data_IF_597456817784
#
_entry.id   IF_597456817784
#
_cell.length_a   1.000
_cell.length_b   1.000
_cell.length_c   1.000
_cell.angle_alpha   90.00
_cell.angle_beta   90.00
_cell.angle_gamma   90.00
#
_symmetry.space_group_name_H-M   'P 1'
#
loop_
_entity.id
_entity.type
_entity.pdbx_description
1 polymer ?
#
# COMPACT_ATOMS: atom_id res chain seq x y z
N UNK A 1 -6.66 -11.00 0.48
CA UNK A 1 -6.78 -12.32 -0.15
C UNK A 1 -8.58 -12.22 0.02
N UNK A 2 -9.62 -12.82 -0.84
CA UNK A 2 -10.90 -13.86 -0.61
C UNK A 2 -10.81 -14.91 -0.62
N UNK A 3 -11.94 -15.80 0.36
CA UNK A 3 -12.32 -17.32 0.12
C UNK A 3 -13.40 -17.41 0.23
N UNK A 4 -14.34 -18.39 -0.80
CA UNK A 4 -15.72 -18.69 -1.06
C UNK A 4 -15.70 -19.93 0.22
N UNK A 5 -16.89 -20.15 0.36
CA UNK A 5 -17.67 -21.29 0.92
C UNK A 5 -17.69 -22.76 0.40
N UNK A 6 -16.57 -22.53 -1.14
CA UNK A 6 -16.39 -24.10 -1.86
C UNK A 6 -14.57 -24.34 -1.45
N UNK A 7 -13.98 -23.38 -0.79
CA UNK A 7 -12.50 -23.65 -0.70
C UNK A 7 -11.65 -23.06 -1.83
N UNK A 8 -12.38 -22.22 -2.75
CA UNK A 8 -11.70 -20.99 -3.62
C UNK A 8 -11.14 -20.41 -3.12
N UNK A 9 -9.91 -19.60 -3.17
CA UNK A 9 -9.46 -18.38 -2.84
C UNK A 9 -8.24 -17.65 -3.82
N UNK A 10 -8.78 -16.73 -3.74
CA UNK A 10 -8.22 -15.53 -4.57
C UNK A 10 -6.45 -14.23 -4.12
N UNK A 11 -5.72 -14.22 -4.14
CA UNK A 11 -5.05 -12.99 -3.93
C UNK A 11 -5.19 -11.60 -5.21
N UNK A 12 -6.33 -10.70 -4.46
CA UNK A 12 -6.14 -9.34 -5.28
C UNK A 12 -5.25 -8.75 -5.36
N UNK A 13 -4.55 -8.42 -4.43
CA UNK A 13 -3.05 -7.53 -4.53
C UNK A 13 -1.52 -8.16 -3.04
N UNK A 14 -1.18 -7.67 -3.80
CA UNK A 14 -0.05 -8.17 -2.38
C UNK A 14 0.96 -6.46 -2.83
N UNK A 15 1.44 -5.92 -1.76
CA UNK A 15 2.09 -4.77 -1.83
C UNK A 15 3.69 -4.83 -0.65
N UNK A 16 4.27 -4.03 -1.01
CA UNK A 16 5.85 -3.62 -0.36
C UNK A 16 5.63 -2.50 0.76
N UNK A 17 5.58 -2.68 1.52
CA UNK A 17 5.49 -1.50 2.92
C UNK A 17 7.10 -1.11 3.11
N UNK A 18 6.99 0.42 2.92
CA UNK A 18 8.21 1.19 3.31
C UNK A 18 8.20 1.88 4.41
N UNK A 19 9.35 1.97 5.28
CA UNK A 19 9.08 2.39 6.70
C UNK A 19 9.80 3.66 6.59
N UNK A 20 8.85 4.82 7.58
CA UNK A 20 9.11 6.15 8.04
C UNK A 20 10.66 5.92 8.15
N UNK A 21 11.66 7.14 8.40
CA UNK A 21 13.16 7.74 9.25
C UNK A 21 13.22 7.88 10.13
N UNK A 22 11.85 9.18 10.32
CA UNK A 22 11.40 9.56 11.40
C UNK A 22 10.84 9.40 12.54
N UNK A 23 10.25 8.47 12.56
CA UNK A 23 9.11 7.51 13.70
C UNK A 23 10.08 6.87 14.67
N UNK A 24 9.86 8.26 16.34
CA UNK A 24 10.29 6.83 17.04
C UNK A 24 9.98 5.83 17.60
N UNK A 25 11.03 4.93 17.82
CA UNK A 25 10.61 3.60 18.66
C UNK A 25 9.54 2.52 17.77
N UNK A 26 8.87 2.83 16.68
CA UNK A 26 8.03 1.78 15.88
C UNK A 26 8.25 1.90 14.38
N UNK A 27 8.25 0.92 13.42
CA UNK A 27 8.55 0.77 11.90
C UNK A 27 6.60 1.11 11.94
N UNK A 28 6.92 2.54 11.15
CA UNK A 28 5.53 3.09 10.58
C UNK A 28 5.62 3.01 9.39
N UNK A 29 5.06 1.83 8.66
CA UNK A 29 4.87 2.16 7.07
C UNK A 29 3.98 3.66 6.63
N UNK A 30 5.12 4.32 5.81
CA UNK A 30 4.99 5.78 4.77
C UNK A 30 4.45 5.46 3.67
N UNK A 31 4.96 3.93 3.19
CA UNK A 31 4.05 3.28 1.79
C UNK A 31 3.64 2.26 1.76
N UNK A 32 2.23 2.03 1.09
CA UNK A 32 2.27 0.73 0.35
C UNK A 32 2.20 0.80 -1.05
N UNK A 33 3.09 0.14 -1.69
CA UNK A 33 3.29 -0.26 -2.81
C UNK A 33 2.53 -1.24 -3.55
N UNK A 34 1.28 -1.39 -4.23
CA UNK A 34 1.07 -2.54 -4.78
C UNK A 34 1.15 -2.63 -6.54
N UNK A 35 1.50 -3.95 -6.98
CA UNK A 35 1.89 -4.44 -8.48
C UNK A 35 2.75 -3.54 -8.71
N UNK A 36 3.99 -3.91 -7.63
CA UNK A 36 5.48 -2.59 -7.70
C UNK A 36 6.48 -3.43 -8.79
N UNK A 37 7.29 -3.14 -9.37
CA UNK A 37 8.13 -3.89 -10.11
C UNK A 37 9.33 -4.19 -9.57
N UNK A 38 9.77 -4.18 -8.02
CA UNK A 38 10.75 -4.60 -7.18
C UNK A 38 11.33 -5.70 -7.54
N UNK A 39 10.02 -6.53 -7.62
CA UNK A 39 10.62 -7.85 -7.69
C UNK A 39 9.49 -8.91 -9.39
N UNK A 40 10.36 -9.77 -10.10
CA UNK A 40 9.94 -10.12 -11.29
C UNK A 40 8.03 -11.07 -10.92
N UNK A 41 7.79 -11.21 -11.90
CA UNK A 41 6.17 -11.97 -12.00
C UNK A 41 6.12 -13.35 -11.48
N UNK A 42 7.11 -14.00 -11.75
CA UNK A 42 7.28 -15.00 -10.72
C UNK A 42 7.14 -15.02 -9.64
N UNK A 43 8.17 -14.23 -9.09
CA UNK A 43 8.07 -13.96 -7.33
C UNK A 43 7.00 -13.63 -7.18
N UNK A 44 6.15 -12.76 -7.42
CA UNK A 44 5.15 -12.25 -7.17
C UNK A 44 3.71 -13.49 -7.20
N UNK A 45 3.79 -13.93 -7.98
CA UNK A 45 2.74 -15.47 -8.10
C UNK A 45 3.42 -16.03 -7.05
N UNK A 46 4.59 -16.44 -6.88
CA UNK A 46 5.02 -17.21 -5.14
C UNK A 46 4.39 -16.64 -4.06
N UNK A 47 4.55 -15.50 -4.01
CA UNK A 47 3.67 -14.67 -3.05
C UNK A 47 2.35 -15.00 -3.10
N UNK A 48 1.63 -14.67 -4.00
CA UNK A 48 0.42 -14.61 -4.03
C UNK A 48 0.22 -15.87 -3.57
N UNK A 49 0.12 -17.02 -3.99
CA UNK A 49 0.28 -18.58 -3.75
C UNK A 49 0.65 -19.07 -1.99
N UNK A 50 2.19 -18.72 -1.61
CA UNK A 50 2.23 -18.51 -0.07
C UNK A 50 0.79 -18.32 0.54
N UNK A 51 0.46 -16.86 0.16
CA UNK A 51 -0.46 -16.57 0.82
C UNK A 51 -1.71 -17.03 1.18
N UNK A 52 -2.60 -17.93 -0.04
CA UNK A 52 -3.76 -18.80 -1.09
C UNK A 52 -3.26 -19.92 0.15
N UNK A 53 -1.97 -20.40 0.32
CA UNK A 53 -1.64 -21.69 0.89
C UNK A 53 -1.88 -21.65 2.67
N UNK A 54 -1.53 -20.45 3.39
CA UNK A 54 -1.47 -19.87 4.51
C UNK A 54 -3.07 -19.38 4.79
N UNK A 55 -3.56 -19.06 4.06
CA UNK A 55 -5.25 -18.92 4.45
C UNK A 55 -6.18 -19.80 4.30
N UNK A 56 -5.57 -21.00 3.25
CA UNK A 56 -6.58 -22.56 3.86
C UNK A 56 -6.12 -23.13 4.78
N UNK A 57 -4.95 -22.97 5.18
CA UNK A 57 -4.16 -23.91 6.50
C UNK A 57 -4.51 -22.97 6.98
N UNK A 58 -5.01 -21.91 7.52
CA UNK A 58 -5.51 -21.68 8.75
C UNK A 58 -7.74 -21.94 8.42
N UNK A 59 -7.79 -22.84 7.61
CA UNK A 59 -9.59 -22.76 7.83
C UNK A 59 -10.24 -21.66 7.07
N UNK A 60 -9.55 -20.56 6.69
CA UNK A 60 -10.69 -18.97 6.37
C UNK A 60 -11.41 -19.37 5.55
N UNK A 61 -12.75 -18.79 5.27
CA UNK A 61 -13.51 -19.08 4.17
C UNK A 61 -14.52 -17.92 4.37
N UNK A 62 -15.00 -17.80 3.20
CA UNK A 62 -15.98 -16.84 2.95
C UNK A 62 -16.05 -15.39 3.85
N UNK A 63 -14.93 -14.92 4.00
CA UNK A 63 -14.38 -13.98 4.15
C UNK A 63 -13.16 -13.34 3.55
N UNK A 64 -12.42 -12.04 3.87
CA UNK A 64 -11.71 -11.71 3.43
C UNK A 64 -10.56 -11.68 4.39
N UNK A 65 -9.10 -12.03 3.60
CA UNK A 65 -8.16 -11.98 4.35
C UNK A 65 -6.69 -11.01 3.65
N UNK A 66 -5.92 -10.54 5.14
CA UNK A 66 -5.36 -9.84 4.74
C UNK A 66 -3.79 -10.53 5.90
N UNK A 67 -2.34 -10.90 4.41
CA UNK A 67 -1.50 -11.46 5.40
C UNK A 67 -0.18 -10.88 5.33
N UNK A 68 -0.06 -10.41 5.98
CA UNK A 68 2.01 -10.03 6.31
C UNK A 68 2.69 -11.11 5.89
N UNK A 69 3.43 -10.96 5.40
CA UNK A 69 4.94 -11.66 5.49
C UNK A 69 6.37 -11.12 5.21
N UNK A 70 7.17 -11.64 5.73
CA UNK A 70 8.52 -11.83 5.50
C UNK A 70 9.35 -12.63 4.79
N UNK A 71 9.86 -11.68 3.19
CA UNK A 71 10.85 -12.51 2.46
C UNK A 71 12.23 -12.42 2.83
N UNK A 72 13.01 -13.52 3.12
CA UNK A 72 14.33 -13.99 3.65
C UNK A 72 15.22 -13.30 1.92
N UNK A 73 16.49 -12.87 2.88
CA UNK A 73 17.40 -12.94 1.15
C UNK A 73 17.56 -14.31 0.70
N UNK A 74 17.13 -15.41 1.10
CA UNK A 74 17.33 -16.60 0.85
C UNK A 74 16.07 -16.77 -0.35
N UNK A 75 15.34 -15.94 -0.18
CA UNK A 75 13.36 -16.59 -1.06
C UNK A 75 12.58 -17.08 0.07
N UNK A 76 12.75 -17.21 1.05
CA UNK A 76 11.94 -18.19 2.19
C UNK A 76 10.99 -17.25 2.51
N UNK A 77 9.45 -17.20 3.07
CA UNK A 77 8.73 -16.43 3.01
C UNK A 77 8.10 -17.32 4.49
N UNK A 78 8.09 -16.34 5.38
CA UNK A 78 7.55 -16.44 6.54
C UNK A 78 6.63 -15.60 6.72
N UNK A 79 5.15 -16.40 7.19
CA UNK A 79 4.05 -15.71 7.88
C UNK A 79 4.24 -15.05 9.33
N UNK A 80 3.77 -13.92 9.08
CA UNK A 80 3.90 -12.85 10.29
C UNK A 80 2.57 -12.65 11.07
N UNK A 81 1.52 -11.98 10.25
CA UNK A 81 0.49 -12.07 11.09
C UNK A 81 -0.87 -12.25 10.01
N UNK A 82 -1.77 -13.12 9.80
CA UNK A 82 -3.15 -13.26 9.22
C UNK A 82 -4.22 -12.32 9.59
N UNK A 83 -4.44 -11.49 9.57
CA UNK A 83 -5.83 -10.68 9.68
C UNK A 83 -7.24 -11.29 9.04
N UNK A 84 -8.06 -11.32 9.53
CA UNK A 84 -9.41 -12.08 9.05
C UNK A 84 -10.20 -11.05 8.61
N UNK A 85 -9.84 -10.07 8.09
CA UNK A 85 -10.51 -8.77 7.58
C UNK A 85 -9.97 -7.78 6.28
N UNK A 86 -10.71 -7.35 5.58
CA UNK A 86 -9.65 -6.53 4.42
C UNK A 86 -8.84 -5.73 4.87
N UNK A 87 -7.90 -5.24 4.41
CA UNK A 87 -6.88 -3.67 4.62
C UNK A 87 -7.34 -2.94 4.85
N UNK A 88 -9.17 -2.54 4.96
CA UNK A 88 -9.93 -1.19 5.33
C UNK A 88 -9.54 -0.15 3.80
N UNK A 89 -9.65 0.72 4.29
CA UNK A 89 -9.75 1.96 3.51
C UNK A 89 -8.85 1.90 2.66
N UNK A 90 -7.50 1.77 2.53
CA UNK A 90 -6.47 2.31 1.72
C UNK A 90 -6.62 0.69 0.57
N UNK A 91 -7.23 -0.72 1.32
CA UNK A 91 -7.25 -1.99 0.14
C UNK A 91 -8.38 -1.78 -0.73
N UNK A 92 -9.57 -0.99 -0.23
CA UNK A 92 -10.47 -1.01 -1.27
C UNK A 92 -10.05 0.37 -2.37
N UNK A 93 -9.43 1.20 -1.89
CA UNK A 93 -8.92 2.00 -3.36
C UNK A 93 -7.64 1.06 -4.15
N UNK A 94 -6.50 1.05 -3.77
CA UNK A 94 -5.39 -0.05 -3.93
C UNK A 94 -5.34 -1.32 -4.45
N UNK A 95 -5.98 -1.76 -4.02
CA UNK A 95 -6.61 -3.61 -4.47
C UNK A 95 -7.17 -3.69 -5.83
N UNK A 96 -8.15 -2.97 -5.53
CA UNK A 96 -9.14 -2.70 -7.22
C UNK A 96 -8.15 -1.70 -8.18
N UNK A 97 -7.47 -1.05 -8.10
CA UNK A 97 -6.80 -0.50 -8.86
C UNK A 97 -5.39 -1.20 -9.88
N UNK A 98 -4.79 -2.18 -8.77
CA UNK A 98 -3.39 -2.81 -9.07
C UNK A 98 -3.99 -4.18 -9.49
N UNK A 99 -5.03 -4.68 -9.11
CA UNK A 99 -6.03 -5.99 -9.78
C UNK A 99 -6.70 -5.69 -10.99
N UNK A 100 -7.20 -4.15 -11.13
CA UNK A 100 -8.35 -4.26 -12.32
C UNK A 100 -9.46 -4.85 -11.87
N UNK A 101 -9.72 -5.49 -10.82
CA UNK A 101 -10.74 -6.46 -10.47
C UNK A 101 -11.87 -5.63 -9.51
N UNK A 102 -12.82 -5.73 -9.20
CA UNK A 102 -13.80 -5.60 -8.15
C UNK A 102 -13.64 -6.73 -6.98
N UNK A 103 -12.81 -6.21 -6.04
CA UNK A 103 -12.79 -7.48 -5.22
C UNK A 103 -14.01 -6.76 -4.21
N UNK A 104 -14.33 -5.84 -4.08
CA UNK A 104 -15.82 -5.64 -2.68
C UNK A 104 -17.08 -6.10 -3.60
N UNK A 105 -16.78 -5.98 -4.96
CA UNK A 105 -18.02 -6.78 -5.64
C UNK A 105 -18.01 -8.18 -5.64
N UNK A 106 -17.07 -8.94 -5.84
CA UNK A 106 -16.79 -10.18 -5.27
C UNK A 106 -17.12 -10.66 -4.15
N UNK A 107 -16.75 -10.53 -3.17
CA UNK A 107 -16.84 -10.50 -2.01
C UNK A 107 -18.68 -10.10 -1.79
N UNK A 108 -19.19 -9.14 -1.89
CA UNK A 108 -20.88 -9.06 -2.24
C UNK A 108 -21.07 -10.62 -2.75
N UNK A 109 -20.79 -10.58 -3.88
CA UNK A 109 -21.40 -12.18 -4.78
C UNK A 109 -21.20 -13.31 -3.94
N UNK A 110 -20.05 -13.18 -3.18
CA UNK A 110 -19.70 -14.42 -2.11
C UNK A 110 -20.68 -14.35 -1.19
N UNK A 111 -20.83 -13.06 -0.26
CA UNK A 111 -21.61 -13.00 0.89
C UNK A 111 -23.25 -13.59 -0.01
N UNK A 112 -23.81 -13.70 -1.14
CA UNK A 112 -24.61 -14.02 -1.83
C UNK A 112 -24.43 -15.77 -2.18
N UNK A 113 -24.18 -16.29 -1.92
CA UNK A 113 -23.50 -17.40 -2.58
C UNK A 113 -22.93 -17.90 -3.39
N UNK A 114 -22.58 -17.17 -4.62
CA UNK A 114 -21.70 -17.10 -5.52
C UNK A 114 -20.47 -17.67 -5.12
N UNK A 115 -19.53 -18.53 -6.20
CA UNK A 115 -18.24 -18.68 -6.15
C UNK A 115 -17.47 -17.59 -6.45
N UNK A 116 -16.74 -17.99 -5.89
CA UNK A 116 -14.79 -16.76 -6.74
C UNK A 116 -14.07 -17.66 -7.52
N UNK A 117 -13.65 -16.80 -8.59
CA UNK A 117 -12.49 -17.52 -9.04
C UNK A 117 -11.14 -18.00 -8.35
N UNK A 118 -10.29 -19.02 -8.02
CA UNK A 118 -9.33 -19.40 -7.92
C UNK A 118 -8.06 -19.19 -8.46
N UNK A 119 -7.39 -18.78 -7.44
CA UNK A 119 -5.72 -17.63 -8.35
C UNK A 119 -5.50 -16.27 -7.49
N UNK A 120 -5.14 -15.15 -8.42
CA UNK A 120 -4.59 -14.08 -8.13
C UNK A 120 -4.55 -13.19 -9.66
N UNK A 121 -4.57 -12.35 -9.21
CA UNK A 121 -4.69 -10.83 -10.15
C UNK A 121 -3.55 -9.84 -10.30
N UNK A 122 -2.26 -10.75 -9.63
CA UNK A 122 -1.15 -10.03 -9.66
C UNK A 122 -0.60 -9.74 -11.47
N UNK A 123 0.31 -8.82 -11.46
CA UNK A 123 1.06 -8.25 -12.47
C UNK A 123 0.40 -7.90 -13.64
N UNK A 124 -0.96 -7.32 -13.15
CA UNK A 124 -1.14 -6.31 -14.14
C UNK A 124 -0.48 -4.61 -14.19
N UNK A 125 -0.83 -4.32 -16.01
CA UNK A 125 -0.54 -3.03 -16.15
C UNK A 125 -0.35 -2.00 -14.99
N UNK A 126 -1.46 -1.55 -13.80
CA UNK A 126 -1.31 -0.54 -13.46
C UNK A 126 -1.18 -0.88 -11.64
N UNK A 127 0.18 -0.12 -11.20
CA UNK A 127 0.12 0.24 -9.94
C UNK A 127 -0.48 1.01 -9.19
N UNK A 128 -0.82 0.71 -8.04
CA UNK A 128 -1.26 1.39 -6.73
C UNK A 128 -0.18 1.62 -5.63
N UNK A 129 -0.65 2.72 -4.84
CA UNK A 129 0.07 3.53 -3.67
C UNK A 129 -0.41 4.49 -3.04
N UNK A 130 -0.07 4.08 -1.60
CA UNK A 130 -0.48 4.81 -0.59
C UNK A 130 1.00 5.21 -0.24
N UNK A 131 0.54 7.23 -0.06
CA UNK A 131 1.60 7.25 -0.14
C UNK A 131 1.27 8.19 1.35
N UNK A 132 2.15 8.34 2.58
CA UNK A 132 2.06 9.10 3.33
C UNK A 132 3.16 10.36 3.63
N UNK A 133 3.06 11.28 4.04
CA UNK A 133 4.02 12.17 4.26
C UNK A 133 4.77 11.98 5.09
N UNK A 134 5.96 11.64 4.43
CA UNK A 134 7.01 11.55 5.90
C UNK A 134 7.89 13.01 5.73
N UNK A 135 7.48 13.87 7.34
CA UNK A 135 8.21 14.60 6.85
C UNK A 135 9.98 14.41 8.38
N UNK A 136 10.53 15.31 7.63
CA UNK A 136 11.83 14.94 8.39
C UNK A 136 11.91 15.81 9.51
N UNK A 137 12.09 15.42 10.59
CA UNK A 137 12.39 16.06 12.01
C UNK A 137 13.18 16.73 12.22
N UNK A 138 12.96 18.00 13.21
CA UNK A 138 13.94 19.30 13.29
C UNK A 138 13.72 20.07 12.37
N UNK A 139 12.45 19.78 11.51
CA UNK A 139 12.45 20.71 10.37
C UNK A 139 11.32 21.97 10.27
N UNK A 140 11.43 22.78 9.70
CA UNK A 140 10.32 23.97 9.73
C UNK A 140 9.90 24.05 8.05
N UNK A 141 8.44 24.17 8.67
CA UNK A 141 7.69 24.68 6.75
C UNK A 141 7.80 26.04 6.59
N UNK A 142 7.94 26.41 5.20
CA UNK A 142 8.14 27.29 5.00
C UNK A 142 7.43 28.04 3.91
N UNK A 143 6.96 27.18 3.03
CA UNK A 143 5.66 27.15 1.93
C UNK A 143 5.10 25.94 1.87
N UNK A 144 3.66 26.60 1.74
CA UNK A 144 1.95 25.76 1.27
C UNK A 144 3.02 25.05 -0.25
N UNK A 145 2.81 23.40 -0.40
CA UNK A 145 3.39 22.56 -1.20
C UNK A 145 3.06 21.30 -1.12
N UNK A 146 2.62 20.44 -1.99
CA UNK A 146 1.88 18.87 -2.23
C UNK A 146 2.73 18.09 -3.02
N UNK A 147 3.14 16.65 -3.15
CA UNK A 147 3.90 15.53 -4.09
C UNK A 147 2.66 15.91 -5.15
N UNK A 148 1.49 15.81 -5.37
CA UNK A 148 0.81 16.00 -6.47
C UNK A 148 1.37 16.64 -7.87
N UNK A 149 1.89 17.84 -7.30
CA UNK A 149 2.42 18.88 -8.24
C UNK A 149 3.55 18.54 -9.15
N UNK A 150 4.16 17.27 -8.78
CA UNK A 150 5.89 17.21 -8.78
C UNK A 150 5.87 15.78 -8.84
N UNK A 151 4.66 14.74 -9.19
CA UNK A 151 4.40 13.66 -10.20
C UNK A 151 4.61 13.64 -11.11
N UNK A 152 4.17 12.82 -11.71
CA UNK A 152 4.62 12.32 -13.78
C UNK A 152 3.04 12.29 -13.81
N UNK A 153 2.96 13.08 -15.08
CA UNK A 153 1.31 13.35 -15.29
C UNK A 153 0.52 11.81 -15.79
N UNK A 154 0.91 11.05 -16.00
CA UNK A 154 0.61 9.71 -15.82
C UNK A 154 0.31 8.77 -14.79
N UNK A 155 0.49 9.49 -13.69
CA UNK A 155 0.26 9.66 -12.43
C UNK A 155 -0.95 10.26 -11.43
N UNK A 156 -1.84 9.21 -11.40
CA UNK A 156 -3.23 10.21 -10.87
C UNK A 156 -3.61 10.24 -9.30
N UNK A 157 -3.99 10.61 -8.95
CA UNK A 157 -4.43 11.16 -7.36
C UNK A 157 -6.03 10.76 -7.36
N UNK A 158 -6.47 9.67 -6.33
CA UNK A 158 -7.59 8.73 -6.34
C UNK A 158 -8.05 9.40 -4.59
N UNK A 159 -7.07 9.85 -4.06
CA UNK A 159 -7.95 10.54 -2.30
C UNK A 159 -6.31 10.91 -2.06
N UNK A 160 -6.80 12.15 -1.12
CA UNK A 160 -5.76 12.85 -0.55
C UNK A 160 -6.34 13.49 0.81
N UNK A 161 -5.32 13.60 1.40
CA UNK A 161 -5.74 14.54 3.00
C UNK A 161 -4.36 15.12 3.13
N UNK A 162 -4.34 16.68 2.97
CA UNK A 162 -3.32 17.46 4.08
C UNK A 162 -3.28 18.27 5.25
N UNK A 163 -4.18 17.41 5.90
CA UNK A 163 -4.62 18.62 7.36
C UNK A 163 -3.88 18.42 7.86
N UNK A 164 -2.29 17.66 8.06
CA UNK A 164 -1.04 17.85 8.70
C UNK A 164 -0.21 18.82 7.77
N UNK A 165 0.01 19.23 6.79
CA UNK A 165 0.89 20.09 5.90
C UNK A 165 0.70 21.35 6.48
N UNK A 166 0.77 21.67 7.05
CA UNK A 166 0.82 23.19 7.61
C UNK A 166 2.15 24.01 7.53
N UNK A 167 2.03 25.30 6.99
CA UNK A 167 3.09 26.44 6.92
C UNK A 167 3.20 26.91 8.52
N UNK A 168 4.86 27.25 8.53
CA UNK A 168 5.05 28.38 9.39
C UNK A 168 5.38 26.99 10.67
N UNK A 169 5.32 25.96 10.79
CA UNK A 169 5.02 24.87 11.81
C UNK A 169 6.48 23.85 11.83
N UNK A 170 6.90 23.66 13.05
CA UNK A 170 7.79 23.09 13.38
C UNK A 170 7.64 21.36 13.65
N UNK A 171 7.70 20.84 12.27
CA UNK A 171 7.82 19.23 12.84
C UNK A 171 9.37 19.00 13.44
N UNK A 172 8.65 17.77 14.53
CA UNK A 172 9.67 16.80 15.72
C UNK A 172 9.54 15.52 15.39
N UNK A 173 10.53 14.98 16.39
CA UNK A 173 10.27 13.50 16.39
C UNK A 173 8.47 13.10 16.29
N UNK A 174 8.06 12.20 15.81
CA UNK A 174 7.27 11.50 16.13
C UNK A 174 6.79 10.06 16.57
N UNK A 175 6.04 9.86 17.50
CA UNK A 175 5.56 8.30 18.00
C UNK A 175 3.97 8.34 17.30
N UNK A 176 4.00 7.34 16.00
CA UNK A 176 2.81 7.08 15.61
C UNK A 176 1.40 6.37 16.79
N UNK A 177 1.13 6.82 18.01
CA UNK A 177 0.60 6.34 18.75
C UNK A 177 -1.37 5.99 18.42
N UNK A 178 -1.43 6.17 17.12
CA UNK A 178 -3.08 5.44 16.49
C UNK A 178 -3.30 6.27 15.30
N UNK A 179 -2.65 7.43 15.22
CA UNK A 179 -2.57 8.07 13.22
C UNK A 179 -2.03 8.02 11.89
N UNK A 180 -2.23 7.02 11.48
CA UNK A 180 -1.66 6.50 10.49
C UNK A 180 -0.83 7.81 9.46
N UNK A 181 -2.25 8.61 8.97
CA UNK A 181 -2.28 9.59 8.58
C UNK A 181 -1.82 10.86 8.88
N UNK A 182 -0.47 10.85 10.08
CA UNK A 182 -0.54 12.54 10.63
C UNK A 182 -0.09 13.36 10.20
N UNK A 183 0.73 13.65 9.09
CA UNK A 183 1.07 14.52 8.20
C UNK A 183 0.10 14.97 6.78
N UNK A 184 -0.72 13.55 6.78
CA UNK A 184 -1.66 13.48 5.31
C UNK A 184 -1.25 11.87 4.78
N UNK A 185 -1.95 12.05 3.24
CA UNK A 185 -1.27 11.18 2.13
C UNK A 185 -1.95 11.24 0.84
N UNK A 186 -1.70 10.50 0.11
CA UNK A 186 -2.36 10.55 -0.83
C UNK A 186 -2.22 8.77 -1.65
N UNK A 187 -3.26 8.47 -2.43
CA UNK A 187 -3.55 7.42 -2.47
C UNK A 187 -2.94 7.84 -4.25
N UNK A 188 -2.03 7.32 -5.14
CA UNK A 188 -1.86 7.37 -6.54
C UNK A 188 -1.66 6.03 -6.92
N UNK A 189 -2.30 6.16 -8.36
CA UNK A 189 -2.09 5.47 -9.43
C UNK A 189 -2.02 5.66 -10.72
N UNK A 190 -1.37 4.94 -11.46
CA UNK A 190 -0.43 4.83 -12.59
C UNK A 190 0.00 3.69 -13.34
N UNK A 191 0.57 3.78 -14.66
CA UNK A 191 1.48 2.53 -15.45
C UNK A 191 2.11 1.85 -14.15
N UNK A 192 2.60 1.15 -14.28
CA UNK A 192 3.81 0.22 -13.46
C UNK A 192 5.00 0.10 -13.23
N UNK A 193 5.60 0.20 -14.03
CA UNK A 193 6.65 1.17 -15.00
C UNK A 193 6.94 2.49 -14.50
N UNK A 194 6.01 3.12 -14.18
CA UNK A 194 6.12 4.78 -14.09
C UNK A 194 6.05 5.14 -12.20
N UNK A 195 4.53 4.22 -11.66
CA UNK A 195 4.68 4.80 -10.27
C UNK A 195 5.42 3.91 -9.53
N UNK A 196 7.04 3.66 -9.74
CA UNK A 196 7.94 3.44 -8.75
C UNK A 196 8.17 3.73 -7.41
N UNK A 197 8.90 3.01 -6.94
CA UNK A 197 9.50 3.78 -5.39
C UNK A 197 10.70 4.78 -5.71
N UNK A 198 11.35 4.36 -6.68
CA UNK A 198 12.10 6.04 -6.88
C UNK A 198 11.84 6.81 -7.61
N UNK A 199 10.66 6.52 -8.90
CA UNK A 199 9.63 8.35 -9.10
C UNK A 199 8.91 9.10 -8.31
N UNK A 200 8.66 8.09 -6.88
CA UNK A 200 7.70 8.62 -6.08
C UNK A 200 8.42 9.48 -4.84
N UNK A 201 9.93 8.92 -4.72
CA UNK A 201 11.43 9.52 -3.69
C UNK A 201 11.61 10.94 -4.44
N UNK A 202 11.62 10.77 -5.89
CA UNK A 202 12.55 11.92 -6.64
C UNK A 202 11.27 13.04 -6.33
N UNK A 203 9.81 12.69 -6.41
CA UNK A 203 8.75 13.53 -6.62
C UNK A 203 9.04 14.53 -4.83
N UNK A 204 8.69 13.80 -4.29
CA UNK A 204 8.81 13.50 -2.70
C UNK A 204 10.13 15.05 -1.81
N UNK A 205 11.19 14.25 -2.73
CA UNK A 205 11.98 15.38 -2.52
C UNK A 205 12.37 16.62 -2.72
N UNK A 206 11.35 16.91 -4.10
CA UNK A 206 10.91 17.93 -4.59
C UNK A 206 10.18 18.63 -3.79
N UNK A 207 9.16 18.16 -3.25
CA UNK A 207 8.45 18.91 -2.52
C UNK A 207 8.68 18.99 -1.02
N UNK A 208 9.92 17.90 -0.50
CA UNK A 208 10.60 18.41 0.70
C UNK A 208 11.62 19.87 0.64
N UNK A 209 12.04 19.90 -0.67
CA UNK A 209 12.61 20.99 -0.82
C UNK A 209 11.88 22.04 -0.90
N UNK A 210 10.63 22.38 -1.28
CA UNK A 210 9.69 23.34 -1.71
C UNK A 210 9.10 23.72 -0.46
N UNK A 211 8.80 22.56 0.53
CA UNK A 211 8.09 22.77 1.66
C UNK A 211 8.72 23.31 2.76
N UNK A 212 9.80 22.84 2.52
CA UNK A 212 10.89 22.59 4.29
C UNK A 212 11.87 24.16 3.96
N UNK A 213 12.40 24.51 4.85
CA UNK A 213 13.65 25.80 4.91
C UNK A 213 14.74 24.67 4.66
N UNK A 214 15.46 25.28 3.06
CA UNK A 214 16.38 24.20 3.26
C UNK A 214 17.56 24.54 4.35
N UNK A 215 18.60 23.73 4.59
CA UNK A 215 20.02 23.74 5.36
C UNK A 215 20.97 24.93 4.74
#
# INVERSE_FOLDING_TARGET
LLGDAYGHVNCYGSSIQYHSLYALKNNVTVIHHWNSRKYDDATWARIAEFGIQCYKALGLHSMFGHLEIIMKEDGRLIPVEMGARSSGFIGSHTVWKASGHDYLGDYVKMLHGGAIEPGHYLNGETASMWFGYDIPSHSYSVKAADITTFLDPRITVLFENHDGLRVHEHYEDYIDDGDRDKFGYAILCGPRDVLTYESIQDSNERFLRCFLKGK
#
